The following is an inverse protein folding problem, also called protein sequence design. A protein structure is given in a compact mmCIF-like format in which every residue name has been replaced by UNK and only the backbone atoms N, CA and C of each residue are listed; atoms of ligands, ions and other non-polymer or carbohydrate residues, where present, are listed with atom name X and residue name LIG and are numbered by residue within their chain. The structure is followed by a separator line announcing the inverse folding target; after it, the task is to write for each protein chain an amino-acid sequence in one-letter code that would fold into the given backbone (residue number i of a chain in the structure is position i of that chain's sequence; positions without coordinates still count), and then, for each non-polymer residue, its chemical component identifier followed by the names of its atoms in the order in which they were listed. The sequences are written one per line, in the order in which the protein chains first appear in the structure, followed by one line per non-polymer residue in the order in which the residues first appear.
data_IF_830747837261
#
_entry.id   IF_830747837261
#
_cell.length_a   1.000
_cell.length_b   1.000
_cell.length_c   1.000
_cell.angle_alpha   90.00
_cell.angle_beta   90.00
_cell.angle_gamma   90.00
#
_symmetry.space_group_name_H-M   'P 1'
#
loop_
_entity.id
_entity.type
_entity.pdbx_description
1 polymer ?
#
# COMPACT_ATOMS: atom_id res chain seq x y z
N UNK A 1 -11.98 18.35 -30.01
CA UNK A 1 -11.37 16.85 -30.02
C UNK A 1 -10.42 16.66 -30.23
N UNK A 2 -9.50 17.71 -30.42
CA UNK A 2 -7.66 17.03 -30.66
C UNK A 2 -7.88 17.38 -29.11
N UNK A 3 -7.90 18.07 -28.28
CA UNK A 3 -7.76 18.25 -26.85
C UNK A 3 -8.56 17.03 -25.85
N UNK A 4 -9.35 16.51 -26.38
CA UNK A 4 -10.13 15.41 -25.94
C UNK A 4 -9.19 14.28 -25.74
N UNK A 5 -8.33 14.06 -27.29
CA UNK A 5 -7.87 13.04 -27.68
C UNK A 5 -6.04 13.54 -26.85
N UNK A 6 -6.02 14.32 -26.95
CA UNK A 6 -4.40 14.20 -26.04
C UNK A 6 -4.99 14.26 -24.56
N UNK A 7 -6.02 14.17 -24.30
CA UNK A 7 -6.36 14.17 -22.28
C UNK A 7 -6.36 12.52 -22.53
N UNK A 8 -6.61 12.01 -23.32
CA UNK A 8 -7.32 10.23 -23.31
C UNK A 8 -5.33 9.86 -23.46
N UNK A 9 -5.15 10.43 -24.68
CA UNK A 9 -3.32 9.66 -24.27
C UNK A 9 -2.21 9.81 -23.21
N UNK A 10 -2.92 11.22 -22.57
CA UNK A 10 -1.88 11.90 -21.06
C UNK A 10 -2.93 10.65 -19.98
N UNK A 11 -3.76 10.48 -19.82
CA UNK A 11 -4.53 9.34 -19.29
C UNK A 11 -3.62 7.94 -19.60
N UNK A 12 -3.29 7.25 -20.57
CA UNK A 12 -2.78 6.57 -20.53
C UNK A 12 -1.34 6.43 -20.18
N UNK A 13 -0.82 7.35 -20.52
CA UNK A 13 0.81 8.02 -20.10
C UNK A 13 0.57 7.82 -18.07
N UNK A 14 0.22 8.15 -17.96
CA UNK A 14 -0.15 8.61 -16.29
C UNK A 14 -0.77 6.68 -15.98
N UNK A 15 -1.47 5.68 -16.60
CA UNK A 15 -1.59 5.25 -16.09
C UNK A 15 -0.57 3.67 -16.22
N UNK A 16 -0.18 3.80 -17.43
CA UNK A 16 1.02 3.04 -17.56
C UNK A 16 2.46 3.23 -16.58
N UNK A 17 2.56 4.77 -16.36
CA UNK A 17 3.81 5.02 -15.35
C UNK A 17 3.35 4.74 -13.88
N UNK A 18 1.85 4.71 -13.81
CA UNK A 18 1.17 4.34 -12.28
C UNK A 18 1.39 2.43 -12.16
N UNK A 19 1.46 1.85 -13.03
CA UNK A 19 1.42 0.57 -13.27
C UNK A 19 2.90 -0.06 -13.29
N UNK A 20 3.96 0.77 -13.48
CA UNK A 20 5.58 0.60 -13.16
C UNK A 20 5.62 0.92 -12.01
N UNK A 21 5.16 1.99 -11.11
CA UNK A 21 5.07 2.51 -9.75
C UNK A 21 4.74 1.31 -8.89
N UNK A 22 3.42 0.56 -9.19
CA UNK A 22 2.68 -0.82 -8.37
C UNK A 22 3.73 -1.59 -8.63
N UNK A 23 4.41 -2.07 -9.75
CA UNK A 23 5.49 -3.06 -10.19
C UNK A 23 6.64 -3.18 -9.01
N UNK A 24 7.09 -1.88 -8.71
CA UNK A 24 7.99 -0.91 -7.88
C UNK A 24 8.11 -1.39 -6.33
N UNK A 25 6.83 -0.89 -6.19
CA UNK A 25 6.33 -1.11 -4.78
C UNK A 25 6.14 -3.02 -4.21
N UNK A 26 5.53 -3.61 -5.11
CA UNK A 26 5.34 -4.95 -4.86
C UNK A 26 7.07 -5.21 -4.93
N UNK A 27 7.77 -4.92 -5.53
CA UNK A 27 9.32 -5.49 -5.45
C UNK A 27 9.81 -5.78 -4.51
N UNK A 28 9.37 -3.83 -3.65
CA UNK A 28 10.06 -3.58 -2.71
C UNK A 28 9.40 -4.33 -1.31
N UNK A 29 7.99 -4.38 -1.70
CA UNK A 29 7.24 -5.42 -0.45
C UNK A 29 7.80 -6.64 -0.44
N UNK A 30 8.16 -7.59 -1.47
CA UNK A 30 8.86 -8.77 -1.22
C UNK A 30 10.10 -8.77 -1.19
N UNK A 31 11.12 -7.92 -0.89
CA UNK A 31 12.41 -7.98 -0.10
C UNK A 31 12.32 -8.26 1.02
N UNK A 32 13.23 -9.33 1.21
CA UNK A 32 13.53 -9.44 2.79
C UNK A 32 13.46 -8.16 3.88
N UNK A 33 14.27 -7.20 3.54
CA UNK A 33 13.80 -5.62 4.12
C UNK A 33 13.15 -4.69 3.61
N UNK A 34 12.67 -4.09 3.96
CA UNK A 34 11.80 -2.90 3.50
C UNK A 34 12.34 -1.44 4.29
N UNK A 35 13.15 -1.41 3.34
CA UNK A 35 13.88 0.11 3.33
C UNK A 35 12.88 1.26 3.62
N UNK A 36 12.43 2.11 4.74
CA UNK A 36 11.24 3.03 4.93
C UNK A 36 11.66 4.27 3.53
N UNK A 37 12.11 4.83 3.47
CA UNK A 37 12.72 5.43 2.33
C UNK A 37 12.49 5.26 0.77
N UNK A 38 12.86 3.96 0.37
CA UNK A 38 12.25 3.36 -0.93
C UNK A 38 10.68 2.78 -1.09
N UNK A 39 10.32 2.71 -0.09
CA UNK A 39 8.41 2.82 0.10
C UNK A 39 8.24 4.10 0.00
N UNK A 40 8.69 4.86 1.12
CA UNK A 40 8.06 6.18 0.64
C UNK A 40 7.91 7.25 -0.09
N UNK A 41 9.13 7.04 -1.39
CA UNK A 41 9.95 7.34 -2.52
C UNK A 41 8.34 6.78 -3.33
N UNK A 42 8.18 5.51 -3.08
CA UNK A 42 7.58 5.24 -4.45
C UNK A 42 5.73 5.81 -4.12
N UNK A 43 5.92 5.51 -2.60
CA UNK A 43 4.25 6.19 -2.23
C UNK A 43 3.73 7.48 -3.29
N UNK A 44 4.86 8.31 -2.49
CA UNK A 44 5.00 9.87 -2.95
C UNK A 44 4.56 10.19 -4.74
N UNK A 45 5.58 8.92 -5.32
CA UNK A 45 5.14 8.86 -6.65
C UNK A 45 3.89 8.73 -7.14
N UNK A 46 3.98 7.13 -6.13
CA UNK A 46 1.95 6.89 -6.60
C UNK A 46 0.72 8.03 -5.98
N UNK A 47 1.22 9.12 -5.19
CA UNK A 47 0.15 9.75 -4.52
C UNK A 47 0.00 11.00 -6.13
N UNK A 48 1.56 11.14 -6.80
CA UNK A 48 1.33 12.49 -7.61
C UNK A 48 0.80 12.31 -8.41
N UNK A 49 1.03 10.28 -9.24
CA UNK A 49 0.19 10.42 -10.40
C UNK A 49 -1.37 9.88 -10.10
N UNK A 50 -1.88 9.62 -8.95
CA UNK A 50 -3.26 9.69 -9.02
C UNK A 50 -4.13 10.77 -8.36
N UNK A 51 -3.22 12.21 -7.96
CA UNK A 51 -3.61 13.37 -8.10
C UNK A 51 -3.58 13.82 -10.06
N UNK A 52 -2.86 13.94 -10.27
CA UNK A 52 -2.79 13.95 -11.98
C UNK A 52 -3.80 13.59 -12.70
N UNK A 53 -4.11 12.25 -12.37
CA UNK A 53 -4.87 11.28 -13.05
C UNK A 53 -6.34 11.34 -12.88
N UNK A 54 -6.26 12.07 -11.71
CA UNK A 54 -7.52 12.54 -10.73
C UNK A 54 -8.54 13.63 -11.46
N UNK A 55 -6.93 14.95 -11.79
CA UNK A 55 -7.21 15.95 -12.63
C UNK A 55 -7.45 15.92 -13.82
N UNK A 56 -6.72 15.01 -14.79
CA UNK A 56 -6.65 15.03 -16.07
C UNK A 56 -8.45 14.09 -16.69
N UNK A 57 -9.26 13.33 -15.27
CA UNK A 57 -10.44 12.51 -15.46
C UNK A 57 -11.11 13.96 -15.39
N UNK A 58 -11.15 14.67 -14.42
CA UNK A 58 -12.43 15.75 -14.21
C UNK A 58 -12.29 16.98 -15.41
N UNK A 59 -10.87 17.06 -15.98
CA UNK A 59 -11.15 17.63 -17.07
C UNK A 59 -11.69 17.10 -18.61
N UNK A 60 -11.56 15.32 -18.71
CA UNK A 60 -12.35 15.04 -19.78
C UNK A 60 -13.50 14.60 -19.57
N UNK A 61 -14.32 15.33 -18.22
CA UNK A 61 -16.21 15.22 -18.06
C UNK A 61 -16.20 16.38 -18.12
N UNK A 62 -15.48 17.10 -17.71
CA UNK A 62 -16.42 19.05 -18.30
C UNK A 62 -16.01 18.98 -20.19
N UNK A 63 -15.09 18.44 -20.34
CA UNK A 63 -15.27 18.47 -22.30
C UNK A 63 -16.06 17.58 -22.63
N UNK A 64 -16.35 16.64 -22.18
CA UNK A 64 -17.42 15.52 -22.28
C UNK A 64 -18.70 15.81 -22.53
N UNK A 65 -19.02 16.78 -21.72
CA UNK A 65 -19.86 17.79 -20.80
C UNK A 65 -20.20 18.85 -22.21
N UNK A 66 -19.73 19.42 -22.28
CA UNK A 66 -19.15 20.57 -23.78
C UNK A 66 -19.70 19.88 -24.79
N UNK A 67 -18.74 18.94 -25.57
CA UNK A 67 -19.21 18.22 -26.87
C UNK A 67 -20.25 17.22 -27.10
N UNK A 68 -21.02 17.11 -25.86
CA UNK A 68 -22.21 16.30 -25.68
C UNK A 68 -21.66 14.48 -26.26
N UNK A 69 -20.54 14.69 -26.06
CA UNK A 69 -19.78 13.58 -26.35
C UNK A 69 -20.04 12.16 -24.91
N UNK A 70 -20.66 10.80 -25.16
CA UNK A 70 -19.92 9.86 -23.89
C UNK A 70 -18.94 9.04 -24.50
N UNK A 71 -18.35 8.40 -23.38
CA UNK A 71 -17.70 7.31 -23.81
C UNK A 71 -18.50 6.24 -23.80
N UNK A 72 -18.23 5.21 -24.56
CA UNK A 72 -17.09 4.52 -25.21
C UNK A 72 -16.90 4.98 -26.17
N UNK A 73 -17.38 6.16 -26.61
CA UNK A 73 -16.80 6.97 -28.07
C UNK A 73 -17.45 6.22 -29.22
N UNK A 74 -18.17 5.25 -29.72
CA UNK A 74 -18.46 4.46 -30.71
C UNK A 74 -18.04 4.83 -32.07
N UNK A 75 -18.47 5.92 -32.01
CA UNK A 75 -18.48 7.27 -33.41
C UNK A 75 -16.94 7.27 -33.73
N UNK A 76 -16.18 7.10 -32.90
CA UNK A 76 -14.91 7.73 -33.34
C UNK A 76 -13.56 5.82 -32.97
N UNK A 77 -12.88 5.37 -33.61
CA UNK A 77 -12.44 4.33 -33.44
C UNK A 77 -10.95 4.58 -32.77
N UNK A 78 -10.86 5.34 -33.03
CA UNK A 78 -8.78 6.21 -32.26
C UNK A 78 -8.95 6.11 -31.02
N UNK A 79 -10.34 7.40 -30.45
CA UNK A 79 -10.42 7.39 -28.56
C UNK A 79 -11.66 5.80 -28.34
N UNK A 80 -12.35 4.85 -29.42
CA UNK A 80 -12.49 4.36 -28.50
C UNK A 80 -11.38 3.21 -28.52
N UNK A 81 -10.32 2.88 -28.78
CA UNK A 81 -8.99 2.05 -28.74
C UNK A 81 -8.65 2.83 -27.60
N UNK A 82 -8.73 4.18 -27.01
CA UNK A 82 -7.61 5.06 -26.07
C UNK A 82 -8.25 4.52 -24.99
N UNK A 83 -9.94 4.51 -24.81
CA UNK A 83 -10.68 4.38 -23.85
C UNK A 83 -10.10 2.96 -23.09
N UNK A 84 -10.70 1.90 -24.50
CA UNK A 84 -10.19 0.66 -24.04
C UNK A 84 -8.37 0.09 -23.50
N UNK A 85 -7.49 0.72 -23.78
CA UNK A 85 -6.63 1.04 -22.97
C UNK A 85 -6.58 1.53 -22.01
N UNK A 86 -7.22 2.39 -21.56
CA UNK A 86 -7.43 3.23 -19.98
C UNK A 86 -7.64 2.11 -19.17
N UNK A 87 -9.20 1.68 -19.71
CA UNK A 87 -9.94 0.47 -19.07
C UNK A 87 -9.38 -0.75 -18.69
N UNK A 88 -8.15 -1.25 -19.20
CA UNK A 88 -7.30 -2.29 -19.37
C UNK A 88 -6.07 -2.45 -18.38
N UNK A 89 -5.58 -1.16 -18.45
CA UNK A 89 -4.69 -0.67 -17.40
C UNK A 89 -5.35 -0.52 -15.93
N UNK A 90 -6.53 0.09 -15.90
CA UNK A 90 -7.29 0.57 -14.72
C UNK A 90 -7.34 -0.78 -13.92
N UNK A 91 -7.89 -1.91 -14.97
CA UNK A 91 -7.72 -3.06 -14.27
C UNK A 91 -6.73 -3.82 -13.35
N UNK A 92 -5.20 -3.22 -14.60
CA UNK A 92 -3.92 -4.26 -14.00
C UNK A 92 -3.74 -3.39 -12.48
N UNK A 93 -3.94 -2.17 -12.64
CA UNK A 93 -3.29 -1.17 -11.26
C UNK A 93 -4.19 -1.84 -10.10
N UNK A 94 -5.51 -1.49 -10.78
CA UNK A 94 -6.46 -2.31 -9.60
C UNK A 94 -6.20 -3.59 -8.84
N UNK A 95 -5.76 -4.69 -9.62
CA UNK A 95 -5.64 -5.96 -8.96
C UNK A 95 -3.78 -6.12 -8.14
N UNK A 96 -3.02 -5.11 -8.98
CA UNK A 96 -1.57 -4.72 -8.36
C UNK A 96 -1.45 -4.22 -7.04
N UNK A 97 -2.95 -3.06 -7.03
CA UNK A 97 -2.82 -2.51 -5.95
C UNK A 97 -3.48 -3.16 -4.64
N UNK A 98 -4.34 -4.44 -5.33
CA UNK A 98 -5.64 -5.20 -4.34
C UNK A 98 -3.97 -6.26 -3.78
N UNK A 99 -3.00 -6.47 -4.76
CA UNK A 99 -2.19 -7.33 -4.12
C UNK A 99 -1.08 -7.12 -3.37
N UNK A 100 -0.83 -5.47 -3.64
CA UNK A 100 0.71 -5.15 -2.90
C UNK A 100 -0.27 -4.92 -1.38
N UNK A 101 -1.52 -4.54 -1.23
CA UNK A 101 -2.69 -4.40 -0.07
C UNK A 101 -2.68 -5.60 0.92
N UNK A 102 -2.25 -6.76 0.12
CA UNK A 102 -2.49 -8.06 0.88
C UNK A 102 -0.81 -8.14 1.51
N UNK A 103 0.32 -7.85 0.73
CA UNK A 103 1.41 -8.19 1.43
C UNK A 103 1.50 -6.56 2.36
N UNK A 104 1.03 -6.02 2.27
CA UNK A 104 1.34 -4.97 3.45
C UNK A 104 0.58 -5.44 4.71
N UNK A 105 -0.84 -6.22 4.59
CA UNK A 105 -1.37 -6.60 5.80
C UNK A 105 0.02 -7.60 6.56
N UNK A 106 0.02 -8.73 5.73
CA UNK A 106 1.41 -9.54 6.13
C UNK A 106 1.77 -9.12 6.98
N UNK A 107 2.75 -8.39 6.09
CA UNK A 107 3.92 -7.46 7.14
C UNK A 107 3.34 -6.81 8.39
N UNK A 108 2.55 -6.30 8.45
CA UNK A 108 2.02 -5.93 9.74
C UNK A 108 1.26 -6.89 10.63
N UNK A 109 0.70 -8.15 10.17
CA UNK A 109 0.32 -9.10 10.92
C UNK A 109 2.07 -9.88 12.04
N UNK A 110 2.67 -10.23 11.13
CA UNK A 110 4.04 -10.62 11.20
C UNK A 110 4.71 -9.84 11.92
N UNK A 111 4.83 -8.01 12.15
CA UNK A 111 5.39 -7.52 12.81
C UNK A 111 4.58 -7.47 14.50
N UNK A 112 3.38 -7.44 13.88
CA UNK A 112 2.51 -7.28 15.46
C UNK A 112 2.99 -8.62 16.25
N UNK A 113 2.53 -9.67 15.77
CA UNK A 113 3.04 -10.67 16.16
C UNK A 113 4.82 -11.28 16.54
N UNK A 114 5.61 -10.56 16.22
CA UNK A 114 7.13 -10.31 16.71
C UNK A 114 7.17 -9.11 17.70
N UNK A 115 6.61 -7.91 17.92
CA UNK A 115 6.50 -7.26 18.60
C UNK A 115 5.66 -7.62 20.29
N UNK A 116 4.36 -8.51 19.71
CA UNK A 116 3.83 -9.40 21.26
C UNK A 116 4.37 -10.50 21.57
N UNK A 117 5.69 -11.19 20.96
CA UNK A 117 6.31 -12.44 21.26
C UNK A 117 7.61 -11.20 22.12
N UNK A 118 8.36 -10.38 21.78
CA UNK A 118 9.13 -9.26 22.52
C UNK A 118 9.04 -8.97 23.44
N UNK A 119 7.44 -8.78 23.46
CA UNK A 119 7.00 -8.15 24.67
C UNK A 119 6.97 -9.37 25.80
N UNK A 120 6.27 -10.36 25.33
CA UNK A 120 5.58 -11.50 26.76
C UNK A 120 7.42 -12.12 26.95
N UNK A 121 8.14 -11.45 26.18
CA UNK A 121 9.37 -12.23 26.48
C UNK A 121 10.45 -11.11 27.48
N UNK A 122 9.97 -10.05 27.06
CA UNK A 122 10.63 -8.72 27.75
C UNK A 122 10.24 -8.71 29.58
N UNK A 123 10.80 -9.79 30.32
CA UNK A 123 11.15 -9.86 31.61
C UNK A 123 10.17 -10.77 32.32
N UNK A 124 9.83 -11.67 32.83
CA UNK A 124 9.51 -11.88 34.15
C UNK A 124 10.61 -11.35 34.89
N UNK A 125 9.84 -10.48 36.27
CA UNK A 125 11.15 -9.55 36.47
C UNK A 125 11.29 -10.54 38.11
N UNK A 126 12.14 -11.25 37.79
CA UNK A 126 13.03 -11.85 38.72
C UNK A 126 13.71 -11.44 39.65
N UNK A 127 13.76 -10.27 39.37
CA UNK A 127 14.09 -9.34 40.61
C UNK A 127 13.39 -7.81 40.44
N UNK A 128 12.91 -7.74 41.77
CA UNK A 128 12.15 -6.09 42.07
C UNK A 128 13.07 -5.00 41.91
N UNK A 129 12.58 -3.66 41.48
CA UNK A 129 13.66 -2.35 41.88
C UNK A 129 13.90 -2.26 42.92
N UNK A 130 14.24 -2.90 43.62
CA UNK A 130 15.21 -3.17 44.91
C UNK A 130 16.47 -4.41 44.95
N UNK A 131 16.89 -4.94 43.89
CA UNK A 131 17.35 -6.20 43.44
C UNK A 131 16.98 -7.10 44.12
N UNK A 132 15.72 -7.37 44.73
CA UNK A 132 15.39 -9.01 45.66
C UNK A 132 14.92 -9.81 44.56
N UNK A 133 15.09 -11.09 44.84
CA UNK A 133 14.06 -11.90 43.84
C UNK A 133 13.17 -12.19 45.11
N UNK A 134 11.90 -12.41 43.85
CA UNK A 134 10.63 -12.37 44.62
C UNK A 134 10.78 -14.19 44.99
N UNK A 135 10.61 -14.43 46.21
CA UNK A 135 11.01 -15.52 47.16
C UNK A 135 10.08 -16.37 46.82
N UNK A 136 9.39 -17.25 46.08
CA UNK A 136 8.33 -18.06 46.31
C UNK A 136 8.33 -18.30 47.79
N UNK A 137 7.99 -18.12 48.52
CA UNK A 137 7.90 -18.86 50.23
C UNK A 137 6.87 -20.30 49.90
N UNK A 138 7.44 -21.22 49.84
CA UNK A 138 7.16 -22.55 49.31
C UNK A 138 8.00 -23.31 49.65
N UNK A 139 8.41 -23.06 51.40
CA UNK A 139 8.93 -23.85 52.04
C UNK A 139 9.15 -23.69 53.56
N UNK A 140 7.99 -24.30 54.15
CA UNK A 140 7.42 -24.43 55.54
C UNK A 140 8.67 -24.85 56.36
N UNK A 141 8.87 -24.04 57.65
CA UNK A 141 9.82 -24.32 58.34
C UNK A 141 9.77 -25.34 59.22
N UNK A 142 10.60 -26.80 59.00
CA UNK A 142 10.62 -27.28 60.34
C UNK A 142 12.15 -26.86 61.16
N UNK A 143 11.79 -26.25 62.24
CA UNK A 143 13.03 -25.90 62.87
C UNK A 143 13.52 -27.36 63.53
N UNK A 144 14.73 -27.45 63.39
CA UNK A 144 15.60 -28.70 64.33
C UNK A 144 16.28 -27.88 65.00
N UNK A 145 15.54 -27.81 66.42
CA UNK A 145 16.53 -27.61 67.89
C UNK A 145 17.66 -28.70 68.27
N UNK A 146 18.53 -28.60 68.62
CA UNK A 146 19.76 -29.20 68.93
C UNK A 146 19.88 -29.29 71.00
#
# INVERSE_FOLDING_TARGET
MEELQQLLEQQVTYLTSLTQTMAEEQRILCEGFIEARDLHRVTERKNFLLSALGHSEQQRLNLSKELKTIAPYDKQPMLATLWQQIGKATIQVRDSNAHNGLLLAQHLELNSKAIAFLKSHHSPSLYGSDGQATRHSMFSGHKVQV
#
